data_IF_449564005746
#
_entry.id   IF_449564005746
#
_cell.length_a   1.000
_cell.length_b   1.000
_cell.length_c   1.000
_cell.angle_alpha   90.00
_cell.angle_beta   90.00
_cell.angle_gamma   90.00
#
_symmetry.space_group_name_H-M   'P 1'
#
loop_
_entity.id
_entity.type
_entity.pdbx_description
1 polymer ?
#
# COMPACT_ATOMS: atom_id res chain seq x y z
N UNK A 1 -64.85 -45.45 -63.11
CA UNK A 1 -63.83 -44.25 -63.42
C UNK A 1 -64.03 -43.33 -61.81
N UNK A 2 -62.49 -43.53 -61.02
CA UNK A 2 -62.63 -43.03 -59.75
C UNK A 2 -61.15 -42.50 -60.05
N UNK A 3 -61.19 -40.87 -59.94
CA UNK A 3 -59.73 -40.21 -59.93
C UNK A 3 -59.37 -40.35 -58.42
N UNK A 4 -57.83 -41.49 -58.73
CA UNK A 4 -57.19 -41.44 -57.82
C UNK A 4 -56.14 -40.05 -57.44
N UNK A 5 -56.57 -39.32 -56.76
CA UNK A 5 -55.52 -37.75 -56.08
C UNK A 5 -54.71 -38.29 -55.09
N UNK A 6 -52.84 -38.46 -56.21
CA UNK A 6 -51.86 -38.27 -55.15
C UNK A 6 -51.86 -37.06 -54.06
N UNK A 7 -52.08 -37.25 -52.46
CA UNK A 7 -51.36 -36.45 -51.86
C UNK A 7 -49.97 -36.67 -52.18
N UNK A 8 -48.83 -35.33 -52.27
CA UNK A 8 -47.48 -35.30 -52.10
C UNK A 8 -47.20 -34.40 -50.25
N UNK A 9 -46.64 -35.52 -49.78
CA UNK A 9 -46.15 -35.14 -48.38
C UNK A 9 -44.94 -34.39 -48.72
N UNK A 10 -44.62 -33.44 -48.33
CA UNK A 10 -43.71 -32.77 -48.38
C UNK A 10 -42.83 -32.56 -47.15
N UNK A 11 -41.43 -33.17 -46.99
CA UNK A 11 -40.51 -33.86 -45.67
C UNK A 11 -40.06 -32.36 -45.42
N UNK A 12 -40.80 -31.62 -44.18
CA UNK A 12 -39.04 -30.42 -44.20
C UNK A 12 -38.10 -31.05 -43.18
N UNK A 13 -37.52 -30.79 -43.48
CA UNK A 13 -36.04 -31.55 -42.68
C UNK A 13 -35.68 -30.01 -41.50
N UNK A 14 -36.15 -30.45 -40.57
CA UNK A 14 -35.29 -29.32 -39.50
C UNK A 14 -34.12 -29.92 -39.32
N UNK A 15 -33.23 -28.63 -39.81
CA UNK A 15 -31.48 -29.15 -39.29
C UNK A 15 -31.82 -28.18 -37.97
N UNK A 16 -31.01 -29.30 -36.90
CA UNK A 16 -30.60 -28.63 -35.66
C UNK A 16 -29.51 -28.36 -35.87
N UNK A 17 -28.86 -27.07 -36.07
CA UNK A 17 -27.67 -26.42 -35.75
C UNK A 17 -27.71 -26.05 -34.31
N UNK A 18 -26.39 -27.40 -33.90
CA UNK A 18 -26.47 -27.33 -32.62
C UNK A 18 -24.94 -26.33 -32.40
N UNK A 19 -25.90 -24.76 -32.42
CA UNK A 19 -24.45 -24.41 -31.52
C UNK A 19 -23.47 -24.82 -29.91
N UNK A 20 -22.48 -25.40 -30.07
CA UNK A 20 -21.85 -25.58 -29.13
C UNK A 20 -20.99 -24.11 -28.76
N UNK A 21 -21.50 -23.65 -27.77
CA UNK A 21 -21.18 -22.36 -27.01
C UNK A 21 -19.84 -23.15 -26.49
N UNK A 22 -18.70 -23.15 -26.78
CA UNK A 22 -17.91 -23.36 -26.47
C UNK A 22 -17.59 -22.00 -25.82
N UNK A 23 -17.56 -21.90 -23.88
CA UNK A 23 -17.18 -21.37 -23.28
C UNK A 23 -15.74 -21.50 -22.61
N UNK A 24 -15.40 -20.21 -23.50
CA UNK A 24 -13.75 -19.74 -23.61
C UNK A 24 -13.61 -18.88 -21.61
N UNK A 25 -13.63 -20.19 -21.01
CA UNK A 25 -12.74 -19.88 -19.83
C UNK A 25 -11.47 -19.69 -20.01
N UNK A 26 -11.19 -18.09 -19.88
CA UNK A 26 -9.98 -17.21 -19.80
C UNK A 26 -9.85 -17.34 -18.75
N UNK A 27 -9.48 -18.74 -18.29
CA UNK A 27 -8.51 -18.63 -16.75
C UNK A 27 -7.44 -17.28 -16.63
N UNK A 28 -8.04 -16.38 -16.02
CA UNK A 28 -6.89 -15.18 -16.07
C UNK A 28 -5.85 -15.71 -15.01
N UNK A 29 -4.74 -15.95 -15.73
CA UNK A 29 -3.43 -16.30 -15.29
C UNK A 29 -3.55 -15.38 -14.02
N UNK A 30 -2.94 -15.90 -12.71
CA UNK A 30 -2.77 -15.56 -11.38
C UNK A 30 -1.83 -14.84 -11.21
N UNK A 31 -1.37 -13.40 -11.22
CA UNK A 31 -0.27 -12.13 -11.49
C UNK A 31 0.20 -12.57 -10.26
N UNK A 32 1.63 -12.80 -10.45
CA UNK A 32 2.66 -12.59 -9.32
C UNK A 32 3.44 -11.54 -9.05
N UNK A 33 3.95 -11.32 -8.06
CA UNK A 33 5.24 -10.29 -7.82
C UNK A 33 6.26 -10.01 -9.32
N UNK A 34 6.41 -11.46 -9.79
CA UNK A 34 7.92 -11.36 -10.40
C UNK A 34 7.00 -11.25 -11.92
N UNK A 35 5.69 -10.89 -12.40
CA UNK A 35 4.73 -10.77 -12.98
C UNK A 35 4.54 -9.16 -13.18
N UNK A 36 5.24 -8.21 -12.23
CA UNK A 36 4.73 -6.35 -12.57
C UNK A 36 6.18 -5.87 -12.83
N UNK A 37 6.45 -5.27 -13.09
CA UNK A 37 7.25 -4.35 -13.92
C UNK A 37 8.11 -4.16 -12.51
N UNK A 38 8.19 -3.38 -11.76
CA UNK A 38 8.07 -2.38 -10.54
C UNK A 38 7.39 -2.46 -9.24
N UNK A 39 7.87 -2.78 -8.43
CA UNK A 39 6.84 -2.73 -7.19
C UNK A 39 7.45 -1.44 -6.11
N UNK A 40 6.88 -0.60 -5.90
CA UNK A 40 7.18 0.50 -5.13
C UNK A 40 7.37 0.36 -3.81
N UNK A 41 5.94 0.09 -3.17
CA UNK A 41 5.93 -0.54 -1.61
C UNK A 41 5.10 -1.69 -1.42
N UNK A 42 5.37 -2.30 -0.36
CA UNK A 42 4.07 -3.60 0.62
C UNK A 42 3.76 -2.71 1.42
N UNK A 43 2.33 -2.69 1.53
CA UNK A 43 1.49 -1.84 2.62
C UNK A 43 1.35 -2.77 3.35
N UNK A 44 0.96 -3.20 4.69
CA UNK A 44 -0.25 -3.81 5.29
C UNK A 44 -1.44 -3.06 5.80
N UNK A 45 -2.64 -3.10 5.44
CA UNK A 45 -3.87 -2.67 5.97
C UNK A 45 -4.78 -4.19 6.26
N UNK A 46 -4.87 -3.39 7.86
CA UNK A 46 -5.61 -4.46 8.28
C UNK A 46 -4.96 -5.91 8.23
N UNK A 47 -5.59 -6.48 7.42
CA UNK A 47 -4.80 -7.95 7.61
C UNK A 47 -4.64 -8.42 6.19
N UNK A 48 -4.71 -7.14 5.04
CA UNK A 48 -4.54 -7.14 3.92
C UNK A 48 -3.00 -6.70 3.34
N UNK A 49 -1.89 -7.64 2.61
CA UNK A 49 -0.72 -6.91 1.77
C UNK A 49 -1.02 -6.45 0.65
N UNK A 50 -0.43 -5.40 0.60
CA UNK A 50 -0.97 -4.47 -0.78
C UNK A 50 0.11 -4.54 -1.25
N UNK A 51 0.32 -4.52 -2.61
CA UNK A 51 1.35 -3.87 -3.70
C UNK A 51 1.23 -2.76 -4.41
N UNK A 52 1.94 -2.24 -4.29
CA UNK A 52 2.22 -0.86 -5.01
C UNK A 52 2.89 -0.90 -6.17
N UNK A 53 2.04 -0.49 -7.43
CA UNK A 53 3.18 -1.10 -8.39
C UNK A 53 2.82 0.64 -9.42
N UNK A 54 3.28 0.46 -10.73
CA UNK A 54 3.56 0.93 -11.85
C UNK A 54 2.21 0.77 -12.34
N UNK A 55 1.58 -0.36 -12.24
CA UNK A 55 0.12 -0.85 -13.28
C UNK A 55 -0.87 -0.80 -12.44
N UNK A 56 -0.78 -0.82 -10.92
CA UNK A 56 -2.42 -0.45 -10.46
C UNK A 56 -1.27 -0.52 -8.66
N UNK A 57 -2.65 -0.94 -8.17
CA UNK A 57 -2.69 -1.40 -6.72
C UNK A 57 -3.06 -2.91 -6.86
N UNK A 58 -2.46 -3.75 -6.19
CA UNK A 58 -2.79 -5.04 -6.01
C UNK A 58 -2.36 -5.61 -4.77
N UNK A 59 -4.01 -6.87 -4.78
CA UNK A 59 -3.52 -7.11 -2.91
C UNK A 59 -2.95 -8.78 -3.23
N UNK A 60 -1.63 -8.68 -2.12
CA UNK A 60 -1.13 -9.86 -2.59
C UNK A 60 -2.11 -11.00 -1.55
N UNK A 61 -2.67 -12.32 -2.26
CA UNK A 61 -3.35 -13.39 -1.75
C UNK A 61 -2.22 -14.42 -0.85
N UNK A 62 -1.37 -14.46 -1.71
CA UNK A 62 -0.34 -15.41 -1.13
C UNK A 62 0.84 -15.24 -2.30
N UNK A 63 2.03 -15.45 -1.85
CA UNK A 63 3.28 -15.47 -2.55
C UNK A 63 3.37 -15.57 -4.36
N UNK A 64 2.35 -16.32 -4.29
CA UNK A 64 2.64 -17.05 -6.20
C UNK A 64 0.81 -16.32 -6.76
N UNK A 65 -0.01 -15.39 -5.90
CA UNK A 65 -1.03 -14.68 -6.59
C UNK A 65 -1.35 -13.54 -6.07
N UNK A 66 -1.18 -12.31 -6.86
CA UNK A 66 -1.85 -11.05 -6.87
C UNK A 66 -2.99 -10.95 -7.50
N UNK A 67 -4.24 -9.84 -6.86
CA UNK A 67 -5.31 -9.49 -7.54
C UNK A 67 -5.31 -7.84 -7.85
N UNK A 68 -5.53 -7.91 -9.01
CA UNK A 68 -5.34 -6.21 -8.97
C UNK A 68 -7.08 -5.38 -8.24
N UNK A 69 -6.61 -4.49 -7.50
CA UNK A 69 -7.62 -3.66 -6.56
C UNK A 69 -8.07 -2.81 -7.62
N UNK A 70 -9.48 -2.71 -7.95
CA UNK A 70 -10.07 -1.84 -8.64
C UNK A 70 -10.05 -1.79 -10.56
N UNK A 71 -10.32 -0.91 -11.03
CA UNK A 71 -10.39 -0.78 -12.71
C UNK A 71 -9.11 0.70 -12.87
N UNK A 72 -8.83 1.25 -11.72
CA UNK A 72 -8.06 2.61 -11.95
C UNK A 72 -6.76 2.24 -11.53
N UNK A 73 -5.97 1.72 -12.75
CA UNK A 73 -4.77 1.21 -12.90
C UNK A 73 -3.80 2.84 -12.47
N UNK A 74 -3.58 3.05 -11.67
CA UNK A 74 -2.90 4.71 -11.27
C UNK A 74 -1.95 4.12 -10.37
N UNK A 75 -0.88 4.79 -11.01
CA UNK A 75 0.81 4.45 -10.46
C UNK A 75 1.01 5.25 -9.68
N UNK A 76 1.39 4.01 -8.35
CA UNK A 76 0.70 4.36 -6.88
C UNK A 76 2.17 4.60 -6.35
N UNK A 77 3.13 5.71 -5.82
CA UNK A 77 4.13 6.09 -5.71
C UNK A 77 4.20 6.23 -4.15
N UNK A 78 3.79 7.18 -3.34
CA UNK A 78 2.89 7.30 -1.81
C UNK A 78 1.95 6.64 -1.42
N UNK A 79 1.84 6.12 -0.50
CA UNK A 79 0.49 5.76 0.04
C UNK A 79 0.33 5.18 1.91
N UNK A 80 -0.36 5.65 2.03
CA UNK A 80 -1.30 5.96 3.58
C UNK A 80 -2.32 5.53 3.84
N UNK A 81 -2.90 4.98 4.95
CA UNK A 81 -3.95 4.95 5.61
C UNK A 81 -4.20 5.74 6.59
N UNK A 82 -5.38 6.50 6.69
CA UNK A 82 -6.14 7.37 7.91
C UNK A 82 -7.59 6.18 8.47
N UNK A 83 -7.24 5.33 9.62
CA UNK A 83 -8.24 4.63 9.69
C UNK A 83 -8.83 3.60 8.79
N UNK A 84 -9.73 3.61 7.73
CA UNK A 84 -10.15 2.44 6.78
C UNK A 84 -10.24 3.24 5.27
N UNK A 85 -9.50 4.88 5.22
CA UNK A 85 -9.66 5.52 4.19
C UNK A 85 -7.91 4.92 3.87
N UNK A 86 -7.70 4.52 2.28
CA UNK A 86 -6.76 4.64 1.59
C UNK A 86 -6.44 6.54 1.11
N UNK A 87 -5.08 6.64 1.44
CA UNK A 87 -4.33 7.73 0.73
C UNK A 87 -3.48 7.20 -0.38
N UNK A 88 -3.23 8.50 -1.58
CA UNK A 88 -2.18 7.66 -2.42
C UNK A 88 -1.61 9.13 -3.12
N UNK A 89 -0.80 8.91 -3.69
CA UNK A 89 0.09 9.29 -4.28
C UNK A 89 0.58 9.44 -5.44
N UNK A 90 0.71 10.03 -6.77
CA UNK A 90 1.63 8.88 -7.76
C UNK A 90 1.00 9.84 -9.17
N UNK A 91 1.03 9.35 -9.90
CA UNK A 91 0.93 9.25 -11.68
C UNK A 91 -0.71 8.74 -12.32
N UNK A 92 -1.44 9.37 -13.08
CA UNK A 92 -2.77 8.71 -13.62
C UNK A 92 -2.49 7.65 -14.67
N UNK A 93 -3.33 6.66 -14.40
CA UNK A 93 -3.23 5.59 -15.75
C UNK A 93 -2.56 5.85 -16.97
N UNK A 94 -2.24 5.16 -17.82
CA UNK A 94 -1.54 5.69 -19.09
C UNK A 94 -2.75 5.79 -20.03
N UNK A 95 -2.81 6.85 -20.83
CA UNK A 95 -3.24 6.85 -21.50
C UNK A 95 -4.85 7.56 -20.78
N UNK A 96 -4.99 8.19 -19.32
CA UNK A 96 -5.39 9.17 -19.04
C UNK A 96 -5.46 10.68 -19.50
N UNK A 97 -6.89 11.35 -19.62
CA UNK A 97 -6.69 12.95 -19.57
C UNK A 97 -6.23 13.50 -18.18
N UNK A 98 -6.52 12.43 -17.53
CA UNK A 98 -5.95 13.39 -16.18
C UNK A 98 -5.08 13.89 -15.82
N UNK A 99 -4.96 14.89 -14.85
CA UNK A 99 -3.90 15.88 -14.62
C UNK A 99 -2.70 15.47 -14.28
N UNK A 100 -1.45 15.16 -14.74
CA UNK A 100 0.19 14.63 -14.04
C UNK A 100 0.98 15.25 -13.46
N UNK A 101 1.34 15.41 -12.09
CA UNK A 101 0.69 14.00 -11.20
C UNK A 101 -0.41 14.30 -10.52
N UNK A 102 -1.05 12.78 -9.84
CA UNK A 102 -2.42 13.47 -9.76
C UNK A 102 -2.50 14.25 -7.87
N UNK A 103 -1.56 14.51 -7.64
CA UNK A 103 -1.49 15.01 -6.24
C UNK A 103 -1.78 13.99 -5.22
N UNK A 104 -2.57 14.46 -4.46
CA UNK A 104 -3.10 13.37 -3.32
C UNK A 104 -4.80 12.92 -3.08
N UNK A 105 -4.87 11.61 -3.81
CA UNK A 105 -6.48 11.47 -4.04
C UNK A 105 -6.84 10.10 -2.77
N UNK A 106 -7.77 10.04 -2.81
CA UNK A 106 -8.41 9.14 -1.02
C UNK A 106 -10.01 8.13 -2.12
N UNK A 107 -9.24 6.72 -1.45
CA UNK A 107 -10.47 5.72 -1.57
C UNK A 107 -11.25 5.22 -0.10
N UNK A 108 -12.70 5.34 -0.37
CA UNK A 108 -13.67 4.85 1.34
C UNK A 108 -13.68 3.43 0.80
N UNK A 109 -13.63 2.89 -0.43
CA UNK A 109 -13.68 1.55 -0.53
C UNK A 109 -13.11 0.48 -0.91
N UNK A 110 -11.44 1.01 -0.33
CA UNK A 110 -10.54 -0.31 -0.18
C UNK A 110 -9.62 0.08 -1.43
N UNK A 111 -9.70 0.56 -2.53
CA UNK A 111 -8.92 1.39 -3.45
C UNK A 111 -9.79 0.52 -4.85
N UNK A 112 -11.01 0.71 -4.75
CA UNK A 112 -11.59 -0.01 -5.76
C UNK A 112 -12.11 1.36 -6.74
N UNK A 113 -12.16 2.92 -6.12
CA UNK A 113 -12.16 4.12 -6.62
C UNK A 113 -11.46 4.90 -5.93
N UNK A 114 -11.04 5.78 -6.97
CA UNK A 114 -10.03 7.12 -6.32
C UNK A 114 -10.81 8.11 -6.43
N UNK A 115 -10.57 9.26 -5.32
CA UNK A 115 -11.17 10.68 -5.88
C UNK A 115 -10.62 11.89 -5.06
N UNK A 116 -10.11 12.78 -5.76
CA UNK A 116 -9.01 13.63 -5.73
C UNK A 116 -9.59 13.98 -4.38
N UNK A 117 -8.15 14.39 -3.72
CA UNK A 117 -8.53 15.68 -2.33
C UNK A 117 -7.84 16.86 -2.31
N UNK A 118 -6.83 17.22 -3.10
CA UNK A 118 -5.84 18.34 -3.38
C UNK A 118 -4.57 18.13 -3.70
N UNK A 119 -3.88 19.43 -4.66
CA UNK A 119 -2.54 19.52 -4.78
C UNK A 119 -2.54 18.42 -6.29
N UNK A 120 -3.31 18.35 -6.60
CA UNK A 120 -3.50 17.78 -8.29
C UNK A 120 -2.68 19.03 -9.34
N UNK A 121 -1.73 17.77 -9.86
CA UNK A 121 -1.16 18.51 -10.72
C UNK A 121 0.08 19.60 -10.13
N UNK A 122 0.25 19.67 -9.13
CA UNK A 122 1.13 20.19 -8.16
C UNK A 122 2.70 19.36 -7.48
N UNK A 123 1.83 18.29 -6.94
CA UNK A 123 3.41 17.38 -5.83
C UNK A 123 2.97 16.20 -6.28
N UNK A 124 3.86 15.24 -6.64
CA UNK A 124 4.30 13.93 -6.80
C UNK A 124 4.91 13.03 -5.36
N UNK A 125 3.95 13.28 -4.54
CA UNK A 125 4.22 12.10 -3.27
C UNK A 125 5.06 10.90 -3.32
N UNK A 126 6.14 10.55 -3.75
CA UNK A 126 6.55 9.07 -3.20
C UNK A 126 7.05 8.64 -1.58
N UNK A 127 6.87 9.58 -1.10
CA UNK A 127 6.91 9.19 0.61
C UNK A 127 5.32 9.90 0.74
N UNK A 128 4.61 9.32 1.70
CA UNK A 128 3.35 9.30 2.09
C UNK A 128 2.91 8.70 3.69
N UNK A 129 2.98 9.55 4.39
CA UNK A 129 2.43 8.57 6.23
C UNK A 129 1.78 9.36 6.82
N UNK A 130 1.17 8.97 7.10
CA UNK A 130 -0.22 9.58 8.53
C UNK A 130 -0.61 8.36 9.66
N UNK A 131 -1.34 9.42 10.17
CA UNK A 131 -2.32 8.76 11.92
C UNK A 131 -3.10 9.97 11.81
N UNK A 132 -4.65 9.47 12.65
CA UNK A 132 -5.18 10.44 13.07
C UNK A 132 -6.12 11.02 11.95
N UNK A 133 -5.00 11.92 11.87
CA UNK A 133 -5.69 13.20 10.94
C UNK A 133 -4.32 13.73 10.00
N UNK A 134 -3.26 13.87 10.61
CA UNK A 134 -1.76 13.95 9.95
C UNK A 134 -1.23 13.26 9.12
N UNK A 135 -0.87 13.78 8.08
CA UNK A 135 -0.29 13.35 6.76
C UNK A 135 1.36 14.17 6.78
N UNK A 136 2.01 13.07 6.49
CA UNK A 136 3.63 13.30 5.74
C UNK A 136 3.48 13.34 4.56
N UNK A 137 3.83 14.07 3.61
CA UNK A 137 4.63 13.86 2.05
C UNK A 137 5.47 14.11 2.07
N UNK A 138 6.27 13.68 1.29
CA UNK A 138 7.53 14.08 0.70
C UNK A 138 7.27 14.27 -1.38
N UNK A 139 7.68 15.29 -1.37
CA UNK A 139 7.67 15.56 -2.92
C UNK A 139 8.59 14.94 -3.56
N UNK A 140 8.80 14.43 -4.69
CA UNK A 140 10.20 13.75 -5.37
C UNK A 140 9.93 14.88 -6.55
N UNK A 141 9.47 15.86 -6.69
CA UNK A 141 9.82 17.16 -8.02
C UNK A 141 10.75 18.08 -7.23
N UNK A 142 10.90 18.25 -5.92
CA UNK A 142 11.78 19.01 -5.55
C UNK A 142 12.40 18.80 -4.09
N UNK A 143 11.82 17.39 -3.84
CA UNK A 143 12.45 17.06 -2.18
C UNK A 143 11.78 17.55 -1.19
N UNK A 144 11.12 18.30 -0.96
CA UNK A 144 10.54 19.07 0.09
C UNK A 144 9.48 18.31 1.12
N UNK A 145 9.69 17.96 2.26
CA UNK A 145 8.67 17.69 3.25
C UNK A 145 7.19 19.15 3.36
N UNK A 146 6.26 17.92 3.53
CA UNK A 146 5.03 18.52 3.96
C UNK A 146 4.03 18.37 4.83
N UNK A 147 3.69 19.06 5.45
CA UNK A 147 2.47 18.41 5.94
C UNK A 147 1.18 18.85 6.50
N UNK A 148 0.16 18.27 6.63
CA UNK A 148 -1.45 18.40 6.71
C UNK A 148 -2.11 17.83 8.38
N UNK A 149 -2.82 18.88 8.90
CA UNK A 149 -3.09 18.32 10.28
C UNK A 149 -4.48 17.86 9.72
N UNK A 150 -5.13 17.73 8.49
CA UNK A 150 -6.51 18.12 7.84
C UNK A 150 -6.84 16.99 6.99
N UNK A 151 -6.27 15.87 7.21
CA UNK A 151 -6.37 14.53 6.30
C UNK A 151 -6.01 15.19 4.43
N UNK A 152 -5.29 15.57 4.63
CA UNK A 152 -4.51 16.22 3.40
C UNK A 152 -5.65 17.37 2.50
N UNK A 153 -6.24 17.68 3.30
CA UNK A 153 -7.02 19.42 2.36
C UNK A 153 -6.03 20.54 2.47
N UNK A 154 -5.13 20.44 3.38
CA UNK A 154 -4.68 21.74 3.44
C UNK A 154 -3.19 21.19 3.56
N UNK A 155 -2.03 22.15 3.40
CA UNK A 155 -0.80 21.87 3.65
C UNK A 155 0.13 22.74 3.64
N UNK A 156 1.51 22.83 4.28
CA UNK A 156 2.39 23.63 4.89
C UNK A 156 3.46 22.72 4.46
N UNK A 157 4.38 23.34 3.75
CA UNK A 157 6.13 22.97 3.70
C UNK A 157 6.52 23.33 5.01
N UNK A 158 7.93 21.91 4.76
CA UNK A 158 8.31 22.05 5.97
C UNK A 158 9.84 22.29 5.94
N UNK A 159 10.20 22.28 4.63
CA UNK A 159 11.55 22.32 4.19
C UNK A 159 11.91 21.25 3.23
N UNK A 160 12.88 20.86 3.16
CA UNK A 160 14.11 19.56 2.45
C UNK A 160 14.09 19.07 3.43
N UNK A 161 13.13 17.69 2.73
CA UNK A 161 13.12 15.99 3.60
C UNK A 161 14.42 15.42 3.72
N UNK A 162 15.24 15.34 4.69
CA UNK A 162 16.23 14.86 5.12
C UNK A 162 15.77 13.41 6.24
N UNK A 163 15.01 12.94 6.48
CA UNK A 163 14.61 11.89 6.65
C UNK A 163 14.40 10.82 5.87
N UNK A 164 15.03 9.44 6.23
CA UNK A 164 14.92 8.25 5.57
C UNK A 164 13.55 7.43 5.98
N UNK A 165 12.84 7.72 7.17
CA UNK A 165 11.92 7.09 7.44
C UNK A 165 10.65 7.64 8.47
N UNK A 166 9.74 8.18 8.44
CA UNK A 166 8.32 8.75 9.30
C UNK A 166 7.78 8.07 10.01
N UNK A 167 7.38 7.74 11.06
CA UNK A 167 6.24 7.59 11.88
C UNK A 167 5.24 7.94 12.44
N UNK A 168 3.75 8.38 11.82
CA UNK A 168 3.21 9.33 12.78
C UNK A 168 2.81 8.57 14.10
N UNK A 169 2.38 9.26 14.87
CA UNK A 169 1.60 8.93 16.49
C UNK A 169 0.12 8.65 16.12
N UNK A 170 -0.46 7.43 16.36
CA UNK A 170 -2.04 7.17 16.05
C UNK A 170 -2.35 7.52 17.19
N UNK A 171 -2.34 8.69 18.53
CA UNK A 171 -3.32 8.97 19.20
C UNK A 171 -2.88 10.69 19.23
N UNK A 172 -1.49 11.06 19.53
CA UNK A 172 -1.38 12.33 19.45
C UNK A 172 -0.98 13.43 18.25
N UNK A 173 -2.08 14.50 18.11
CA UNK A 173 -1.95 15.15 16.93
C UNK A 173 -0.10 15.66 17.05
N UNK A 174 0.05 15.92 15.90
CA UNK A 174 1.46 16.37 15.47
C UNK A 174 2.68 16.06 16.36
N UNK A 175 2.65 14.54 16.66
CA UNK A 175 3.53 13.81 17.39
C UNK A 175 4.04 12.72 16.71
N UNK A 176 4.94 12.30 15.60
CA UNK A 176 5.90 11.80 15.19
C UNK A 176 7.58 11.33 15.39
N UNK A 177 8.11 10.15 14.96
CA UNK A 177 9.11 9.79 15.30
C UNK A 177 9.78 9.94 13.17
N UNK A 178 10.88 10.34 13.25
CA UNK A 178 11.77 10.11 11.79
C UNK A 178 12.95 9.59 12.13
N UNK A 179 13.62 9.35 11.03
CA UNK A 179 15.25 8.44 10.89
C UNK A 179 15.83 9.37 10.33
N UNK A 180 16.43 9.65 10.76
CA UNK A 180 17.73 10.63 10.03
C UNK A 180 19.33 9.76 10.34
N UNK A 181 20.11 9.48 9.17
CA UNK A 181 21.68 9.10 9.54
C UNK A 181 21.52 7.49 10.95
N UNK A 182 20.48 6.91 10.75
CA UNK A 182 20.54 6.08 11.29
C UNK A 182 19.98 6.16 12.65
N UNK A 183 20.04 7.87 13.33
CA UNK A 183 19.35 8.11 14.65
C UNK A 183 17.79 8.24 14.69
N UNK A 184 17.24 7.79 15.28
CA UNK A 184 15.71 8.05 15.56
C UNK A 184 15.81 9.92 16.31
N UNK A 185 14.38 10.62 15.88
CA UNK A 185 14.25 11.77 16.46
C UNK A 185 12.97 11.61 16.92
N UNK A 186 12.21 12.35 17.28
CA UNK A 186 10.68 12.85 17.48
C UNK A 186 10.77 14.35 17.63
N UNK A 187 9.46 14.38 17.43
CA UNK A 187 8.58 15.49 17.54
C UNK A 187 7.02 15.64 18.17
N UNK A 188 7.22 17.07 18.67
CA UNK A 188 5.70 17.34 19.23
C UNK A 188 4.91 18.16 18.74
N UNK A 189 5.37 18.81 17.43
CA UNK A 189 4.69 20.12 17.06
C UNK A 189 5.08 20.06 15.66
N UNK A 190 4.90 19.08 15.03
CA UNK A 190 4.82 18.83 13.63
C UNK A 190 6.48 19.20 12.94
N UNK A 191 7.47 18.50 13.69
CA UNK A 191 8.71 18.33 12.95
C UNK A 191 9.53 19.89 13.09
N UNK A 192 8.38 21.12 13.21
CA UNK A 192 8.65 22.22 13.96
C UNK A 192 10.19 22.41 14.84
N UNK A 193 10.49 21.16 15.67
CA UNK A 193 11.24 21.16 16.40
C UNK A 193 11.53 19.87 16.67
N UNK A 194 12.54 19.18 16.60
CA UNK A 194 13.13 17.52 16.90
C UNK A 194 14.16 17.37 18.27
N UNK A 195 13.63 16.61 18.68
CA UNK A 195 15.02 15.68 19.43
C UNK A 195 14.95 14.59 19.52
N UNK A 196 16.47 13.93 19.17
CA UNK A 196 17.27 12.92 19.44
C UNK A 196 16.67 12.12 20.49
N UNK A 197 16.25 10.45 20.73
CA UNK A 197 16.13 9.63 21.04
C UNK A 197 17.38 9.05 21.94
N UNK A 198 18.08 9.19 22.52
CA UNK A 198 19.36 8.71 21.99
C UNK A 198 19.52 6.99 23.02
N UNK A 199 20.25 6.70 22.95
CA UNK A 199 20.79 4.96 22.87
C UNK A 199 19.32 4.09 22.11
N UNK A 200 18.78 4.74 21.15
CA UNK A 200 18.23 3.45 20.68
C UNK A 200 19.75 2.73 19.61
N UNK A 201 18.99 1.55 19.18
CA UNK A 201 19.36 0.94 17.98
C UNK A 201 19.06 1.86 16.47
N UNK A 202 20.19 1.73 15.56
CA UNK A 202 20.19 1.74 14.54
C UNK A 202 19.97 1.28 13.67
N UNK A 203 18.72 2.38 13.52
CA UNK A 203 17.28 1.84 12.64
C UNK A 203 17.14 2.09 11.58
N UNK A 204 16.50 1.42 10.51
CA UNK A 204 16.66 1.76 8.89
C UNK A 204 14.93 1.75 8.68
N UNK A 205 14.10 1.31 9.47
CA UNK A 205 12.54 1.90 9.14
C UNK A 205 11.89 1.83 10.36
N UNK A 206 10.83 2.41 10.75
CA UNK A 206 10.14 2.31 11.69
C UNK A 206 8.46 2.59 11.23
N UNK A 207 7.72 1.85 12.22
CA UNK A 207 6.06 2.05 12.29
C UNK A 207 5.54 2.04 13.49
N UNK A 208 4.61 2.79 13.30
CA UNK A 208 3.67 3.48 14.88
C UNK A 208 2.38 2.92 14.59
N UNK A 209 1.97 2.21 15.66
CA UNK A 209 0.66 1.64 15.68
C UNK A 209 0.00 1.56 17.32
N UNK A 210 -1.38 1.51 17.31
CA UNK A 210 -1.89 1.70 18.52
C UNK A 210 -0.96 0.82 19.86
N UNK A 211 -0.60 -0.43 19.20
CA UNK A 211 0.13 -1.13 20.04
C UNK A 211 1.44 -0.72 20.55
N UNK A 212 2.12 0.72 19.96
CA UNK A 212 3.46 0.56 20.15
C UNK A 212 4.21 1.05 18.73
N UNK A 213 5.44 1.41 18.92
CA UNK A 213 6.25 1.34 17.38
C UNK A 213 7.26 0.23 17.73
N UNK A 214 7.43 0.06 16.17
CA UNK A 214 8.01 -1.24 15.91
C UNK A 214 9.21 -0.88 14.92
N UNK A 215 10.21 -1.37 14.77
CA UNK A 215 11.40 -0.69 14.31
C UNK A 215 12.41 -1.78 13.71
N UNK A 216 13.15 -1.72 12.31
CA UNK A 216 13.87 -2.52 11.81
C UNK A 216 15.52 -1.83 12.06
N UNK A 217 16.73 -2.52 12.58
CA UNK A 217 17.75 -2.80 12.79
C UNK A 217 18.74 -3.84 11.91
N UNK A 218 19.32 -3.90 11.37
CA UNK A 218 19.46 -4.93 10.37
C UNK A 218 19.26 -6.46 10.22
N UNK A 219 19.15 -7.39 10.80
CA UNK A 219 18.65 -8.69 10.80
C UNK A 219 17.33 -8.90 12.10
N UNK A 220 17.17 -7.78 12.57
CA UNK A 220 15.99 -7.88 14.22
C UNK A 220 15.28 -6.56 13.74
N UNK A 221 14.02 -7.11 14.40
CA UNK A 221 13.01 -6.14 15.16
C UNK A 221 12.78 -5.72 16.57
N UNK A 222 12.42 -4.73 16.55
CA UNK A 222 12.56 -4.32 17.76
C UNK A 222 10.97 -3.61 17.97
N UNK A 223 10.53 -3.24 19.10
CA UNK A 223 9.30 -2.76 19.62
C UNK A 223 9.43 -1.77 20.79
N UNK A 224 8.70 -1.00 21.32
CA UNK A 224 8.54 0.74 22.09
C UNK A 224 7.21 0.69 22.17
N UNK A 225 7.22 0.44 23.39
CA UNK A 225 5.75 1.03 23.54
C UNK A 225 5.92 2.20 25.12
N UNK A 226 7.03 2.96 24.97
CA UNK A 226 7.33 4.18 24.95
C UNK A 226 7.95 5.72 24.81
N UNK A 227 7.03 5.59 23.21
CA UNK A 227 7.05 6.46 22.13
C UNK A 227 9.00 6.74 22.10
N UNK A 228 9.50 5.29 22.08
CA UNK A 228 11.17 5.46 21.27
C UNK A 228 11.92 5.68 22.71
N UNK A 229 11.79 5.33 24.07
CA UNK A 229 12.47 5.98 24.83
C UNK A 229 13.42 4.21 25.00
N UNK A 230 12.19 3.27 25.18
CA UNK A 230 13.07 2.20 25.60
C UNK A 230 12.52 1.15 24.56
N UNK A 231 13.85 -0.11 24.24
CA UNK A 231 13.81 -0.75 22.85
C UNK A 231 13.60 -2.59 23.17
N UNK A 232 12.48 -3.16 22.95
CA UNK A 232 12.97 -4.55 23.28
C UNK A 232 13.01 -5.35 21.85
N UNK A 233 14.05 -6.17 21.66
CA UNK A 233 13.93 -6.82 20.48
C UNK A 233 13.04 -8.21 20.31
N UNK A 234 12.57 -7.95 19.27
CA UNK A 234 10.77 -9.02 19.28
C UNK A 234 11.77 -10.22 18.05
N UNK A 235 12.53 -10.25 17.39
CA UNK A 235 12.76 -10.99 16.46
C UNK A 235 14.10 -10.88 16.01
N UNK A 236 15.19 -11.78 15.33
CA UNK A 236 16.08 -12.05 14.64
C UNK A 236 15.81 -13.03 13.68
N UNK A 237 16.08 -11.93 12.46
CA UNK A 237 16.08 -12.82 11.49
C UNK A 237 17.07 -13.60 10.76
N UNK A 238 17.04 -14.65 9.94
CA UNK A 238 18.46 -15.27 9.41
C UNK A 238 18.38 -14.38 7.57
N UNK A 239 18.91 -13.22 7.87
CA UNK A 239 19.24 -12.49 6.84
C UNK A 239 19.08 -10.85 6.89
N UNK A 240 19.36 -10.16 6.22
CA UNK A 240 19.05 -8.45 6.49
C UNK A 240 17.64 -8.61 6.22
N UNK A 241 17.13 -7.16 7.41
CA UNK A 241 15.02 -7.17 6.92
C UNK A 241 15.23 -5.77 5.50
N UNK A 242 14.33 -5.65 4.94
CA UNK A 242 14.15 -4.80 3.71
C UNK A 242 12.84 -4.03 4.48
N UNK A 243 11.73 -4.21 3.98
CA UNK A 243 10.47 -3.22 4.11
C UNK A 243 10.09 -4.12 5.64
N UNK A 244 9.35 -3.15 6.20
CA UNK A 244 8.67 -3.08 7.18
C UNK A 244 7.08 -2.25 7.19
N UNK A 245 6.16 -3.07 7.24
CA UNK A 245 5.03 -2.41 6.96
C UNK A 245 3.89 -3.09 8.46
N UNK A 246 3.30 -2.31 8.80
CA UNK A 246 2.43 -3.04 9.80
C UNK A 246 1.14 -2.10 10.34
N UNK A 247 0.00 -2.81 10.39
CA UNK A 247 -1.13 -2.52 10.71
C UNK A 247 -1.18 -2.73 12.37
N UNK A 248 -2.83 -2.34 13.36
CA UNK A 248 -2.95 -2.98 14.20
C UNK A 248 -2.84 -4.19 14.55
N UNK A 249 -3.50 -5.03 13.35
CA UNK A 249 -3.71 -6.30 12.92
C UNK A 249 -2.94 -7.52 12.20
N UNK A 250 -1.77 -6.84 11.77
CA UNK A 250 -0.40 -7.42 11.01
C UNK A 250 0.87 -6.76 11.01
N UNK A 251 1.82 -7.87 11.32
CA UNK A 251 3.25 -6.90 10.85
C UNK A 251 3.46 -7.47 9.76
N UNK A 252 4.18 -6.98 8.60
CA UNK A 252 4.75 -7.53 7.91
C UNK A 252 6.50 -7.68 7.72
N UNK A 253 7.37 -8.13 7.34
CA UNK A 253 8.92 -8.01 7.06
C UNK A 253 9.84 -8.89 6.44
N UNK A 254 10.12 -8.04 5.08
CA UNK A 254 10.62 -8.67 4.41
C UNK A 254 12.46 -8.90 4.56
N UNK A 255 12.92 -9.71 4.08
CA UNK A 255 14.30 -10.94 4.40
C UNK A 255 14.58 -11.56 3.26
N UNK A 256 15.09 -10.68 2.41
CA UNK A 256 15.89 -11.46 0.97
C UNK A 256 14.28 -10.93 0.01
N UNK A 257 14.06 -11.90 -0.91
CA UNK A 257 13.01 -12.44 -1.22
C UNK A 257 11.75 -12.76 -0.35
N UNK A 258 12.00 -13.02 0.96
CA UNK A 258 10.48 -13.60 1.27
C UNK A 258 10.12 -12.70 2.25
N UNK A 259 8.54 -12.83 2.51
CA UNK A 259 8.02 -11.80 3.08
C UNK A 259 7.44 -12.33 4.48
N UNK A 260 7.79 -12.05 5.57
CA UNK A 260 7.19 -12.90 7.40
C UNK A 260 5.98 -12.14 7.75
N UNK A 261 4.87 -12.88 8.01
CA UNK A 261 4.12 -11.98 8.76
C UNK A 261 3.97 -12.25 9.84
N UNK A 262 3.48 -11.70 10.99
CA UNK A 262 2.92 -11.65 12.82
C UNK A 262 1.68 -11.27 12.55
N UNK A 263 0.67 -12.17 12.95
CA UNK A 263 -0.99 -11.46 13.66
C UNK A 263 -0.49 -11.76 14.88
N UNK A 264 0.41 -11.32 15.79
CA UNK A 264 0.35 -11.46 17.51
C UNK A 264 1.26 -10.42 18.05
N UNK A 265 1.47 -9.18 17.62
CA UNK A 265 2.17 -8.41 17.80
C UNK A 265 3.57 -8.66 17.97
N UNK A 266 3.89 -9.55 16.58
CA UNK A 266 5.52 -9.62 16.23
C UNK A 266 6.24 -11.06 17.28
N UNK A 267 5.35 -11.51 18.11
CA UNK A 267 5.99 -12.87 18.61
C UNK A 267 6.34 -13.61 17.97
N UNK A 268 5.40 -14.19 16.75
CA UNK A 268 5.90 -15.26 16.15
C UNK A 268 5.93 -14.75 14.55
N UNK A 269 6.11 -14.94 14.06
CA UNK A 269 6.29 -14.80 12.29
C UNK A 269 6.80 -16.09 11.50
N UNK A 270 5.92 -16.07 10.35
CA UNK A 270 5.65 -17.07 9.53
C UNK A 270 5.57 -16.50 8.52
N UNK A 271 6.09 -17.33 7.50
CA UNK A 271 6.06 -17.18 6.21
C UNK A 271 4.96 -16.74 5.13
N UNK A 272 5.31 -15.82 4.92
CA UNK A 272 3.58 -15.30 3.44
C UNK A 272 3.76 -16.56 2.73
N UNK A 273 2.73 -17.43 2.41
CA UNK A 273 2.39 -18.53 1.55
C UNK A 273 1.78 -18.45 0.55
#
# INVERSE_FOLDING_TARGET
MKNLVLKRVTYRYLVFTLICLSAFNSQASAETLDSVSHIHQLKVVEKKVLVLTHEGLYELVSKNNMKIVGKDKIDVMGFTTLRRILFASGHPSQGSEALNPIGLVKSIDGGLTWKSVSLVGKVDFHFLEGAGSDLYGADSQNGDLMYSPDSGKSWSPLGTNTFTDIAVSPTMPGMAVAIKDHQLLITMDAFKSTREIRNSPKFTQVEWRNSGLFALSGTSLYTSSSNGNTWKKLNTFKGVTGILSASDQLILVTVGSNIYTSSNNGREFNLFS
#
